data_IF_852168825416
#
_entry.id   IF_852168825416
#
_cell.length_a   1.000
_cell.length_b   1.000
_cell.length_c   1.000
_cell.angle_alpha   90.00
_cell.angle_beta   90.00
_cell.angle_gamma   90.00
#
_symmetry.space_group_name_H-M   'P 1'
#
loop_
_entity.id
_entity.type
_entity.pdbx_description
1 polymer ?
#
# COMPACT_ATOMS: atom_id res chain seq x y z
N UNK A 1 43.90 23.72 56.23
CA UNK A 1 44.09 22.12 55.61
C UNK A 1 42.69 22.63 54.73
N UNK A 2 42.38 22.57 53.70
CA UNK A 2 41.49 22.36 52.87
C UNK A 2 41.82 21.21 51.95
N UNK A 3 41.48 19.87 51.95
CA UNK A 3 41.52 19.09 51.20
C UNK A 3 40.54 18.71 49.71
N UNK A 4 42.19 19.18 48.47
CA UNK A 4 41.26 19.29 47.53
C UNK A 4 40.83 17.55 46.95
N UNK A 5 39.63 17.25 46.40
CA UNK A 5 39.48 16.38 46.03
C UNK A 5 39.60 16.07 43.92
N UNK A 6 39.98 14.85 43.80
CA UNK A 6 40.57 14.77 42.39
C UNK A 6 39.04 14.34 41.74
N UNK A 7 39.01 14.86 40.70
CA UNK A 7 37.67 14.94 39.60
C UNK A 7 38.06 14.18 38.54
N UNK A 8 37.84 13.11 38.73
CA UNK A 8 38.00 11.65 37.38
C UNK A 8 37.28 12.18 36.24
N UNK A 9 38.16 12.43 34.96
CA UNK A 9 38.06 13.14 33.75
C UNK A 9 37.46 11.67 33.24
N UNK A 10 36.58 10.96 32.81
CA UNK A 10 36.32 9.56 31.96
C UNK A 10 35.34 10.32 30.97
N UNK A 11 36.41 10.39 29.94
CA UNK A 11 36.20 10.55 28.28
C UNK A 11 35.26 9.26 28.23
N UNK A 12 33.88 9.32 28.15
CA UNK A 12 33.25 8.65 27.66
C UNK A 12 33.18 8.98 25.85
N UNK A 13 33.35 7.65 25.41
CA UNK A 13 33.57 7.94 23.86
C UNK A 13 32.06 7.57 23.56
N UNK A 14 31.42 8.39 23.43
CA UNK A 14 30.18 8.26 22.49
C UNK A 14 30.49 7.67 21.46
N UNK A 15 30.29 6.23 21.40
CA UNK A 15 30.21 5.64 19.80
C UNK A 15 28.62 6.26 19.51
N UNK A 16 28.64 7.05 17.99
CA UNK A 16 28.15 6.98 17.38
C UNK A 16 27.52 6.00 17.01
N UNK A 17 26.60 5.46 17.21
CA UNK A 17 25.73 4.32 16.09
C UNK A 17 24.56 5.38 15.66
N UNK A 18 25.46 5.37 14.37
CA UNK A 18 24.62 5.69 13.38
C UNK A 18 23.28 4.40 13.20
N UNK A 19 22.15 5.25 13.77
CA UNK A 19 20.77 4.63 13.54
C UNK A 19 21.56 3.86 11.95
N UNK A 20 21.10 2.98 11.61
CA UNK A 20 20.73 2.22 10.41
C UNK A 20 19.13 2.03 9.93
N UNK A 21 18.59 2.93 9.02
CA UNK A 21 17.62 3.50 9.05
C UNK A 21 17.09 2.20 8.40
N UNK A 22 16.46 1.54 9.68
CA UNK A 22 15.66 0.03 8.35
C UNK A 22 14.77 0.89 7.46
N UNK A 23 15.19 0.30 6.07
CA UNK A 23 14.25 0.21 4.79
C UNK A 23 12.61 0.13 5.32
N UNK A 24 11.64 0.42 5.68
CA UNK A 24 10.81 0.77 6.04
C UNK A 24 9.56 -0.59 4.84
N UNK A 25 10.42 -0.58 3.56
CA UNK A 25 9.81 -1.51 2.57
C UNK A 25 11.19 -2.31 2.52
N UNK A 26 10.92 -2.77 1.18
CA UNK A 26 11.12 -3.25 -0.37
C UNK A 26 10.88 -3.22 -0.99
N UNK A 27 11.62 -2.84 -2.26
CA UNK A 27 10.94 -2.34 -3.62
C UNK A 27 11.22 -4.09 -4.06
N UNK A 28 10.23 -4.08 -5.03
CA UNK A 28 9.32 -5.90 -5.63
C UNK A 28 9.44 -5.34 -6.94
N UNK A 29 10.68 -5.77 -8.02
CA UNK A 29 10.51 -6.27 -9.34
C UNK A 29 9.32 -7.26 -9.62
N UNK A 30 8.67 -6.74 -10.72
CA UNK A 30 7.38 -7.91 -11.57
C UNK A 30 7.96 -7.45 -12.95
N UNK A 31 9.53 -7.43 -13.53
CA UNK A 31 9.67 -7.49 -14.89
C UNK A 31 9.04 -7.80 -16.23
N UNK A 32 8.46 -8.88 -16.27
CA UNK A 32 7.38 -9.13 -17.32
C UNK A 32 6.00 -8.77 -16.74
N UNK A 33 5.50 -7.95 -15.70
CA UNK A 33 4.61 -7.19 -15.81
C UNK A 33 4.83 -5.66 -16.01
N UNK A 34 5.71 -5.15 -15.30
CA UNK A 34 6.21 -3.68 -15.32
C UNK A 34 5.91 -3.41 -16.99
N UNK A 35 6.52 -4.24 -18.13
CA UNK A 35 6.24 -3.99 -19.46
C UNK A 35 5.50 -3.87 -20.07
N UNK A 36 3.84 -4.56 -19.21
CA UNK A 36 2.62 -4.54 -19.88
C UNK A 36 1.82 -3.16 -19.44
N UNK A 37 2.22 -2.82 -18.40
CA UNK A 37 1.64 -2.00 -17.50
C UNK A 37 2.21 -0.84 -16.82
N UNK A 38 3.60 -0.57 -17.75
CA UNK A 38 4.18 0.84 -17.23
C UNK A 38 3.46 2.41 -17.33
N UNK A 39 2.49 2.52 -18.24
CA UNK A 39 1.92 3.32 -18.58
C UNK A 39 0.77 3.04 -19.60
N UNK A 40 -0.34 2.81 -19.25
CA UNK A 40 -1.48 1.90 -20.34
C UNK A 40 -2.25 3.67 -20.45
N UNK A 41 -2.39 3.87 -21.87
CA UNK A 41 -3.41 5.11 -22.16
C UNK A 41 -4.55 4.71 -22.49
N UNK A 42 -5.83 5.29 -21.57
CA UNK A 42 -6.72 5.35 -22.57
C UNK A 42 -7.25 6.25 -23.47
N UNK A 43 -7.48 6.33 -24.56
CA UNK A 43 -7.47 7.44 -25.48
C UNK A 43 -6.77 8.25 -25.39
N UNK A 44 -6.48 9.31 -25.55
CA UNK A 44 -5.42 10.56 -26.09
C UNK A 44 -5.09 11.08 -24.78
N UNK A 45 -5.89 11.80 -23.55
CA UNK A 45 -5.70 12.37 -22.26
C UNK A 45 -5.67 11.39 -20.95
N UNK A 46 -5.60 10.38 -21.46
CA UNK A 46 -6.02 9.83 -20.20
C UNK A 46 -4.60 8.85 -19.73
N UNK A 47 -4.25 8.28 -18.88
CA UNK A 47 -3.05 7.02 -18.38
C UNK A 47 -2.69 6.95 -17.15
N UNK A 48 -2.60 5.61 -16.70
CA UNK A 48 -2.30 5.29 -15.40
C UNK A 48 -1.43 4.38 -15.77
N UNK A 49 -0.39 5.07 -14.50
CA UNK A 49 1.13 4.55 -14.94
C UNK A 49 1.60 3.58 -13.59
N UNK A 50 2.04 2.79 -13.93
CA UNK A 50 2.47 1.93 -12.52
C UNK A 50 4.02 2.85 -12.19
N UNK A 51 4.11 3.13 -10.92
CA UNK A 51 4.89 3.70 -10.24
C UNK A 51 5.98 2.62 -9.25
N UNK A 52 5.42 2.16 -8.72
CA UNK A 52 6.28 1.41 -7.41
C UNK A 52 5.52 0.07 -7.41
N UNK A 53 6.22 -1.02 -7.01
CA UNK A 53 6.15 -2.12 -6.48
C UNK A 53 6.50 -2.25 -4.97
N UNK A 54 6.32 -2.56 -3.90
CA UNK A 54 6.54 -2.69 -2.62
C UNK A 54 6.11 -3.76 -1.77
N UNK A 55 6.91 -4.09 -1.10
CA UNK A 55 6.18 -4.87 0.15
C UNK A 55 6.80 -4.47 1.79
N UNK A 56 6.17 -4.37 2.23
CA UNK A 56 6.21 -3.99 3.76
C UNK A 56 6.40 -4.46 4.79
N UNK A 57 6.86 -5.08 5.94
CA UNK A 57 6.75 -6.54 6.34
C UNK A 57 5.80 -6.45 8.08
N UNK A 58 5.51 -5.23 7.73
CA UNK A 58 4.93 -4.98 9.22
C UNK A 58 3.77 -3.85 9.31
N UNK A 59 2.36 -3.57 9.13
CA UNK A 59 1.78 -5.11 9.08
C UNK A 59 2.13 -5.56 7.19
N UNK A 60 1.82 -6.77 7.21
CA UNK A 60 2.75 -7.34 5.76
C UNK A 60 1.78 -6.80 4.61
N UNK A 61 2.25 -5.91 3.84
CA UNK A 61 1.29 -5.43 2.79
C UNK A 61 1.94 -5.47 1.22
N UNK A 62 1.60 -5.77 0.46
CA UNK A 62 2.10 -5.88 -0.90
C UNK A 62 1.13 -4.63 -2.28
N UNK A 63 1.79 -3.43 -2.05
CA UNK A 63 1.38 -2.30 -2.48
C UNK A 63 1.81 -2.14 -3.84
N UNK A 64 0.82 -2.19 -4.94
CA UNK A 64 1.05 -1.70 -6.04
C UNK A 64 1.02 -0.45 -6.41
N UNK A 65 1.74 0.48 -6.45
CA UNK A 65 1.09 2.53 -7.06
C UNK A 65 1.37 2.54 -7.98
N UNK A 66 0.14 2.88 -7.93
CA UNK A 66 -0.26 4.02 -9.65
C UNK A 66 -0.63 5.37 -9.51
N UNK A 67 -0.01 6.03 -10.73
CA UNK A 67 -0.37 7.50 -11.06
C UNK A 67 -1.58 7.21 -12.21
N UNK A 68 -2.65 8.22 -11.62
CA UNK A 68 -3.59 8.17 -12.86
C UNK A 68 -3.69 10.02 -13.34
N UNK A 69 -3.36 10.15 -14.57
CA UNK A 69 -3.30 11.56 -14.98
C UNK A 69 -4.61 11.65 -16.42
N UNK A 70 -5.00 12.39 -16.40
CA UNK A 70 -5.70 13.14 -16.91
C UNK A 70 -6.62 14.33 -16.54
N UNK A 71 -6.90 15.09 -17.31
CA UNK A 71 -7.87 16.55 -16.97
C UNK A 71 -9.42 15.84 -16.78
N UNK A 72 -9.94 15.80 -15.58
CA UNK A 72 -10.80 15.29 -15.41
C UNK A 72 -11.99 16.02 -14.70
N UNK A 73 -13.55 15.67 -14.82
CA UNK A 73 -14.39 16.93 -14.26
C UNK A 73 -13.82 16.62 -12.47
N UNK A 74 -13.86 17.24 -12.11
CA UNK A 74 -13.41 17.44 -10.50
C UNK A 74 -14.74 16.68 -9.86
N UNK A 75 -15.89 16.71 -9.97
CA UNK A 75 -16.78 16.11 -9.18
C UNK A 75 -16.85 14.25 -9.70
N UNK A 76 -16.26 13.76 -11.33
CA UNK A 76 -16.09 12.79 -11.18
C UNK A 76 -14.65 11.79 -11.08
N UNK A 77 -13.83 12.54 -10.50
CA UNK A 77 -12.54 12.33 -9.73
C UNK A 77 -12.53 11.10 -9.15
N UNK A 78 -13.68 11.01 -8.24
CA UNK A 78 -13.40 9.85 -7.11
C UNK A 78 -14.29 8.34 -7.88
N UNK A 79 -15.12 8.69 -8.80
CA UNK A 79 -15.64 7.17 -9.73
C UNK A 79 -14.47 7.11 -10.59
N UNK A 80 -14.00 8.00 -11.30
CA UNK A 80 -13.27 7.42 -12.23
C UNK A 80 -11.77 6.77 -11.39
N UNK A 81 -11.59 7.23 -10.44
CA UNK A 81 -9.94 7.03 -9.86
C UNK A 81 -10.45 5.48 -8.89
N UNK A 82 -12.05 4.83 -8.93
CA UNK A 82 -12.25 4.18 -8.19
C UNK A 82 -12.47 2.45 -9.51
N UNK A 83 -13.11 3.43 -10.34
CA UNK A 83 -13.03 2.47 -11.43
C UNK A 83 -11.75 2.17 -11.52
N UNK A 84 -10.67 2.81 -12.42
CA UNK A 84 -9.41 2.26 -12.13
C UNK A 84 -8.22 1.46 -11.39
N UNK A 85 -8.85 1.73 -9.92
CA UNK A 85 -8.85 0.93 -8.46
C UNK A 85 -8.76 -0.63 -9.20
N UNK A 86 -10.48 -0.87 -9.45
CA UNK A 86 -11.16 -1.93 -9.52
C UNK A 86 -10.91 -2.47 -10.49
N UNK A 87 -10.21 -1.84 -11.97
CA UNK A 87 -10.13 -2.60 -13.16
C UNK A 87 -8.31 -3.58 -12.60
N UNK A 88 -7.44 -2.43 -12.17
CA UNK A 88 -5.85 -2.83 -12.16
C UNK A 88 -6.54 -4.35 -11.48
N UNK A 89 -6.79 -3.80 -10.03
CA UNK A 89 -7.34 -4.92 -8.90
C UNK A 89 -7.78 -6.33 -9.47
N UNK A 90 -8.57 -6.32 -10.71
CA UNK A 90 -9.41 -6.99 -11.13
C UNK A 90 -8.64 -7.96 -12.50
N UNK A 91 -7.48 -7.20 -12.75
CA UNK A 91 -6.52 -8.26 -13.85
C UNK A 91 -4.86 -8.29 -13.43
N UNK A 92 -5.28 -7.98 -11.74
CA UNK A 92 -4.26 -8.41 -11.26
C UNK A 92 -4.23 -9.28 -9.94
N UNK A 93 -5.47 -9.36 -9.38
CA UNK A 93 -5.60 -9.99 -8.19
C UNK A 93 -7.01 -11.03 -8.43
N UNK A 94 -6.45 -12.06 -8.36
CA UNK A 94 -7.69 -13.12 -8.77
C UNK A 94 -8.69 -13.36 -7.85
N UNK A 95 -8.74 -12.86 -6.29
CA UNK A 95 -10.08 -12.55 -5.44
C UNK A 95 -10.79 -11.50 -5.63
N UNK A 96 -10.30 -10.52 -6.15
CA UNK A 96 -11.09 -9.45 -7.17
C UNK A 96 -11.87 -9.77 -8.24
N UNK A 97 -10.81 -10.13 -9.18
CA UNK A 97 -11.45 -10.87 -10.34
C UNK A 97 -12.61 -11.83 -10.21
N UNK A 98 -12.92 -12.87 -9.38
CA UNK A 98 -13.60 -14.01 -8.93
C UNK A 98 -14.59 -12.88 -8.42
N UNK A 99 -14.78 -12.16 -7.90
CA UNK A 99 -15.69 -11.15 -7.11
C UNK A 99 -16.70 -10.51 -8.02
N UNK A 100 -16.35 -10.16 -9.20
CA UNK A 100 -16.54 -9.39 -10.23
C UNK A 100 -17.05 -10.85 -11.27
N UNK A 101 -17.14 -12.19 -11.13
CA UNK A 101 -17.10 -13.23 -12.24
C UNK A 101 -16.38 -12.71 -13.70
N UNK A 102 -15.07 -12.72 -13.12
CA UNK A 102 -14.19 -12.05 -14.23
C UNK A 102 -12.76 -13.26 -14.05
N UNK A 103 -12.00 -13.05 -15.31
CA UNK A 103 -10.36 -13.66 -15.06
C UNK A 103 -9.50 -12.72 -14.69
N UNK A 104 -8.22 -12.94 -13.88
CA UNK A 104 -7.38 -12.10 -13.66
C UNK A 104 -6.89 -12.17 -14.99
N UNK A 105 -6.73 -10.81 -15.80
CA UNK A 105 -6.45 -10.97 -17.01
C UNK A 105 -4.60 -10.99 -17.19
N UNK A 106 -3.58 -10.33 -16.07
CA UNK A 106 -1.92 -10.42 -16.39
C UNK A 106 -1.74 -11.33 -15.21
N UNK A 107 -2.69 -12.35 -14.80
CA UNK A 107 -1.68 -12.64 -13.50
C UNK A 107 -0.50 -14.34 -13.93
N UNK A 108 -0.99 -14.58 -14.95
CA UNK A 108 0.38 -15.20 -15.56
C UNK A 108 2.15 -13.89 -16.05
N UNK A 109 1.64 -12.99 -15.55
CA UNK A 109 2.95 -11.87 -15.95
C UNK A 109 3.23 -11.50 -14.59
N UNK A 110 3.00 -12.23 -13.48
CA UNK A 110 3.75 -11.99 -11.79
C UNK A 110 4.11 -12.84 -11.43
N UNK A 111 4.98 -12.86 -11.42
CA UNK A 111 5.94 -13.31 -10.53
C UNK A 111 5.40 -13.85 -8.86
N UNK A 112 4.87 -15.09 -8.69
CA UNK A 112 3.97 -15.29 -7.59
C UNK A 112 4.97 -16.33 -6.16
N UNK A 113 5.95 -16.67 -6.55
CA UNK A 113 7.17 -17.48 -5.64
C UNK A 113 6.92 -16.76 -4.21
N UNK A 114 7.61 -15.73 -3.77
CA UNK A 114 7.52 -14.90 -2.62
C UNK A 114 6.38 -13.98 -2.29
N UNK A 115 5.74 -13.11 -3.50
CA UNK A 115 4.52 -12.49 -2.84
C UNK A 115 3.18 -13.09 -3.82
N UNK A 116 1.98 -13.12 -3.39
CA UNK A 116 1.13 -14.01 -3.75
C UNK A 116 -0.02 -12.86 -4.37
N UNK A 117 -0.25 -13.11 -5.51
CA UNK A 117 -1.17 -12.24 -6.54
C UNK A 117 -2.56 -11.44 -5.84
N UNK A 118 -2.89 -12.76 -4.74
CA UNK A 118 -4.24 -12.37 -3.92
C UNK A 118 -3.77 -11.33 -3.10
N UNK A 119 -2.84 -10.76 -2.17
CA UNK A 119 -2.68 -10.17 -1.04
C UNK A 119 -2.03 -8.67 -2.08
N UNK A 120 -2.11 -8.36 -3.50
CA UNK A 120 -1.96 -7.32 -3.79
C UNK A 120 -3.12 -6.13 -3.22
N UNK A 121 -2.74 -5.05 -2.70
CA UNK A 121 -3.51 -4.19 -2.72
C UNK A 121 -3.19 -2.61 -3.65
N UNK A 122 -3.87 -2.11 -4.48
CA UNK A 122 -3.62 -1.58 -5.29
C UNK A 122 -3.77 0.26 -4.49
N UNK A 123 -2.99 0.88 -4.74
CA UNK A 123 -2.46 2.36 -4.36
C UNK A 123 -2.96 3.35 -5.82
N UNK A 124 -4.21 4.13 -5.50
CA UNK A 124 -4.01 5.39 -6.99
C UNK A 124 -3.78 6.33 -6.39
N UNK A 125 -2.71 7.18 -7.19
CA UNK A 125 -2.29 8.85 -7.15
C UNK A 125 -3.15 9.51 -8.29
N UNK A 126 -3.50 10.45 -7.96
CA UNK A 126 -4.53 11.51 -9.08
C UNK A 126 -4.01 12.83 -8.60
N UNK A 127 -3.46 13.26 -9.84
CA UNK A 127 -3.51 15.15 -9.82
C UNK A 127 -3.98 15.85 -10.67
N UNK A 128 -5.60 16.39 -10.35
CA UNK A 128 -6.58 17.09 -11.28
C UNK A 128 -6.54 18.55 -11.21
N UNK A 129 -6.28 19.09 -11.91
CA UNK A 129 -6.34 20.83 -11.68
C UNK A 129 -5.85 21.80 -10.47
N UNK A 130 -4.70 20.81 -10.12
CA UNK A 130 -3.89 21.22 -8.92
C UNK A 130 -4.45 20.96 -7.57
N UNK A 131 -5.47 20.00 -7.72
CA UNK A 131 -6.23 18.94 -6.39
C UNK A 131 -5.10 17.61 -6.60
N UNK A 132 -5.24 17.03 -4.98
CA UNK A 132 -4.22 15.81 -4.97
C UNK A 132 -5.62 15.18 -4.71
N UNK A 133 -5.80 13.80 -5.07
CA UNK A 133 -6.62 12.73 -4.75
C UNK A 133 -5.64 11.82 -4.83
N UNK A 134 -6.20 10.14 -3.53
CA UNK A 134 -5.40 8.73 -3.29
C UNK A 134 -6.89 7.96 -2.87
N UNK A 135 -6.56 6.54 -3.63
CA UNK A 135 -7.47 5.72 -3.44
C UNK A 135 -6.32 4.40 -3.15
N UNK A 136 -7.40 3.56 -2.55
CA UNK A 136 -6.91 2.42 -2.85
C UNK A 136 -8.01 1.60 -2.71
N UNK A 137 -7.62 0.38 -3.39
CA UNK A 137 -8.26 -1.39 -2.82
C UNK A 137 -7.68 -2.58 -3.34
N UNK A 138 -8.55 -3.31 -2.21
CA UNK A 138 -7.46 -4.83 -1.83
C UNK A 138 -8.95 -5.34 -1.50
N UNK A 139 -8.97 -6.76 -2.36
CA UNK A 139 -9.76 -7.89 -1.57
C UNK A 139 -9.26 -8.53 -0.18
N UNK A 140 -9.91 -9.08 0.45
CA UNK A 140 -9.99 -9.80 1.64
C UNK A 140 -10.80 -10.98 1.74
N UNK A 141 -9.93 -12.21 1.74
CA UNK A 141 -10.73 -13.35 2.03
C UNK A 141 -11.51 -14.05 3.60
N UNK A 142 -12.85 -13.63 3.96
CA UNK A 142 -13.33 -13.75 5.48
C UNK A 142 -13.77 -14.92 5.44
N UNK A 143 -14.37 -15.85 6.51
CA UNK A 143 -14.71 -17.18 6.19
C UNK A 143 -14.90 -17.18 5.01
N UNK A 144 -14.39 -17.79 3.92
CA UNK A 144 -14.91 -17.99 2.36
C UNK A 144 -15.88 -17.16 1.59
N UNK A 145 -16.04 -15.93 2.22
CA UNK A 145 -16.23 -14.46 1.17
C UNK A 145 -15.31 -13.84 1.12
N UNK A 146 -15.61 -13.57 -0.35
CA UNK A 146 -14.35 -12.29 -0.78
C UNK A 146 -15.39 -10.96 -0.07
N UNK A 147 -14.05 -9.76 0.43
CA UNK A 147 -14.73 -8.61 0.41
C UNK A 147 -13.74 -7.63 0.30
N UNK A 148 -14.46 -6.44 -1.27
CA UNK A 148 -13.47 -5.62 -1.03
C UNK A 148 -13.42 -4.58 -0.52
N UNK A 149 -12.22 -4.46 0.07
CA UNK A 149 -12.28 -2.92 0.97
C UNK A 149 -11.22 -1.83 0.14
N UNK A 150 -12.11 -0.58 0.05
CA UNK A 150 -10.95 0.22 -0.89
C UNK A 150 -11.79 1.86 0.18
N UNK A 151 -11.16 2.81 -0.15
CA UNK A 151 -11.42 3.89 0.43
C UNK A 151 -10.68 5.17 -0.54
N UNK A 152 -11.30 6.54 -0.80
CA UNK A 152 -11.17 7.70 -1.89
C UNK A 152 -10.93 9.08 -0.36
N UNK A 153 -9.90 9.43 -0.86
CA UNK A 153 -9.54 10.47 -0.13
C UNK A 153 -8.89 12.09 -1.22
N UNK A 154 -9.24 13.06 -0.50
CA UNK A 154 -8.93 14.26 -0.87
C UNK A 154 -7.93 14.44 -0.46
N UNK A 155 -6.50 14.75 -0.96
CA UNK A 155 -5.03 15.01 -0.70
C UNK A 155 -4.51 13.96 -1.21
N UNK A 156 -3.53 13.72 -0.66
CA UNK A 156 -2.16 12.71 -0.91
C UNK A 156 -1.84 11.88 0.46
N UNK A 157 -2.38 10.61 0.49
CA UNK A 157 -2.46 10.29 0.95
C UNK A 157 -1.78 8.39 1.13
N UNK A 158 -0.59 8.26 1.83
CA UNK A 158 0.31 7.02 1.32
C UNK A 158 -0.80 6.06 2.55
N UNK A 159 -0.74 5.16 1.23
CA UNK A 159 -1.82 4.06 1.77
C UNK A 159 -1.19 3.09 2.64
N UNK A 160 0.18 2.87 2.76
CA UNK A 160 0.83 1.65 3.77
C UNK A 160 0.86 2.30 4.78
N UNK A 161 1.09 3.95 5.06
CA UNK A 161 1.09 4.30 6.58
C UNK A 161 -0.14 4.34 7.30
N UNK A 162 -1.53 5.00 6.11
CA UNK A 162 -3.10 4.95 6.43
C UNK A 162 -3.39 3.88 7.00
N UNK A 163 -2.74 2.36 6.71
CA UNK A 163 -3.49 1.33 6.28
C UNK A 163 -2.56 0.80 8.51
N UNK A 164 -1.66 1.10 8.26
CA UNK A 164 -0.83 1.12 9.90
C UNK A 164 -1.38 1.76 10.67
N UNK A 165 -1.23 3.18 10.53
CA UNK A 165 -2.14 3.90 11.59
C UNK A 165 -3.52 3.78 12.15
N UNK A 166 -4.34 2.65 11.38
CA UNK A 166 -5.99 2.03 11.69
C UNK A 166 -5.62 1.01 12.57
N UNK A 167 -4.60 0.34 12.52
CA UNK A 167 -4.05 -0.91 13.05
C UNK A 167 -3.53 -0.33 14.35
N UNK A 168 -2.44 0.34 14.71
CA UNK A 168 -2.00 1.17 16.00
C UNK A 168 -3.22 1.59 16.71
N UNK A 169 -4.02 2.57 16.21
CA UNK A 169 -5.27 2.47 16.85
C UNK A 169 -6.37 1.64 17.30
N UNK A 170 -6.15 0.16 16.58
CA UNK A 170 -7.36 -0.51 17.15
C UNK A 170 -6.67 -1.31 18.18
N UNK A 171 -5.29 -1.56 17.91
CA UNK A 171 -4.13 -1.89 19.21
C UNK A 171 -4.29 -1.04 20.23
N UNK A 172 -4.05 0.17 20.46
CA UNK A 172 -4.44 1.02 21.43
C UNK A 172 -5.75 1.71 21.93
N UNK A 173 -6.85 1.42 21.49
CA UNK A 173 -8.24 1.58 21.69
C UNK A 173 -8.59 0.35 22.57
N UNK A 174 -8.76 -1.20 22.14
CA UNK A 174 -9.17 -1.98 21.99
C UNK A 174 -8.57 -3.42 23.00
N UNK A 175 -7.21 -3.19 23.32
CA UNK A 175 -6.45 -4.29 23.12
C UNK A 175 -6.64 -5.63 22.25
N UNK A 176 -5.49 -6.14 21.50
CA UNK A 176 -5.84 -7.61 21.06
C UNK A 176 -7.02 -8.68 21.09
N UNK A 177 -7.97 -8.01 21.92
CA UNK A 177 -9.44 -9.07 22.49
C UNK A 177 -10.30 -8.89 21.40
N UNK A 178 -10.10 -7.83 20.25
CA UNK A 178 -11.51 -7.60 19.49
C UNK A 178 -10.24 -8.17 18.51
N UNK A 179 -10.64 -9.57 18.05
CA UNK A 179 -10.00 -10.42 16.94
C UNK A 179 -10.24 -10.49 15.20
N UNK A 180 -11.68 -9.98 15.74
CA UNK A 180 -12.23 -9.65 14.41
C UNK A 180 -12.37 -8.19 13.72
N UNK A 181 -12.34 -7.32 14.78
CA UNK A 181 -11.60 -6.03 13.92
C UNK A 181 -10.45 -5.82 13.76
N UNK A 182 -9.52 -6.59 14.72
CA UNK A 182 -7.86 -6.55 14.11
C UNK A 182 -7.83 -7.57 13.01
N UNK A 183 -8.51 -8.68 12.67
CA UNK A 183 -8.54 -9.13 11.28
C UNK A 183 -9.31 -8.84 10.21
N UNK A 184 -9.85 -7.71 10.36
CA UNK A 184 -10.68 -7.16 8.85
C UNK A 184 -9.57 -5.92 8.59
N UNK A 185 -9.07 -5.31 10.20
CA UNK A 185 -8.39 -4.08 9.62
C UNK A 185 -6.87 -3.83 9.66
N UNK A 186 -6.03 -5.25 9.85
CA UNK A 186 -4.30 -5.46 9.90
C UNK A 186 -3.93 -6.65 9.38
N UNK A 187 -4.64 -7.62 8.59
CA UNK A 187 -3.92 -8.41 8.23
C UNK A 187 -4.40 -8.03 6.99
N UNK A 188 -3.75 -7.90 5.68
CA UNK A 188 -3.94 -7.47 4.45
C UNK A 188 -3.32 -8.56 3.60
N UNK A 189 -2.83 -9.61 4.19
CA UNK A 189 -2.62 -11.20 3.13
C UNK A 189 -3.78 -12.08 3.61
N UNK A 190 -4.14 -12.46 2.55
CA UNK A 190 -5.08 -13.83 2.40
C UNK A 190 -4.19 -14.91 2.71
N UNK A 191 -4.32 -15.60 3.71
CA UNK A 191 -3.73 -17.26 4.22
C UNK A 191 -4.20 -18.09 3.56
#
# INVERSE_FOLDING_TARGET
MIKIKPVLLIALNIFSFQAVASLEHIEVSQPQLEKDIACEKVGETISTCLKSISWYSSPEAYIFKFKLKGDFDAEKVEKITMLHAKQLSAFLNPLTAAFYDTSPALLDRLEQGKYRAENIIIEISVNNLKEKYSAYLYPRLINNKIHLISNFFYGEVDVYKHLKQKCESIEDIKGIEDKESYQKSCIFTNK
#
